data_IF_746764184174
#
_entry.id   IF_746764184174
#
_cell.length_a   1.000
_cell.length_b   1.000
_cell.length_c   1.000
_cell.angle_alpha   90.00
_cell.angle_beta   90.00
_cell.angle_gamma   90.00
#
_symmetry.space_group_name_H-M   'P 1'
#
loop_
_entity.id
_entity.type
_entity.pdbx_description
1 polymer ?
#
# COMPACT_ATOMS: atom_id res chain seq x y z
N UNK A 1 4.51 -13.25 12.29
CA UNK A 1 3.37 -12.30 13.15
C UNK A 1 3.46 -11.47 12.22
N UNK A 2 2.57 -10.76 11.04
CA UNK A 2 2.52 -9.48 10.29
C UNK A 2 2.30 -8.41 11.60
N UNK A 3 2.96 -7.69 12.04
CA UNK A 3 3.57 -6.87 13.41
C UNK A 3 3.05 -5.50 13.29
N UNK A 4 3.02 -4.90 11.80
CA UNK A 4 2.40 -3.91 11.39
C UNK A 4 1.42 -3.34 10.52
N UNK A 5 0.57 -2.64 10.29
CA UNK A 5 -0.36 -1.96 8.92
C UNK A 5 1.06 -1.62 8.31
N UNK A 6 0.54 -1.65 6.86
CA UNK A 6 1.90 -1.27 5.89
C UNK A 6 0.88 0.41 5.89
N UNK A 7 2.06 1.38 5.70
CA UNK A 7 2.40 2.61 5.26
C UNK A 7 2.58 2.73 3.99
N UNK A 8 1.55 3.28 3.72
CA UNK A 8 0.68 3.90 1.98
C UNK A 8 0.84 5.66 1.77
N UNK A 9 1.58 5.91 1.17
CA UNK A 9 1.68 7.64 0.74
C UNK A 9 0.99 7.68 -0.66
N UNK A 10 -0.45 8.21 -1.10
CA UNK A 10 -0.50 8.33 -1.96
C UNK A 10 0.27 10.12 -2.72
N UNK A 11 0.39 10.14 -3.70
CA UNK A 11 0.57 11.22 -4.09
C UNK A 11 0.11 11.60 -5.43
N UNK A 12 0.02 12.99 -5.89
CA UNK A 12 -0.37 13.60 -7.20
C UNK A 12 -0.12 14.64 -7.25
N UNK A 13 0.75 15.00 -8.88
CA UNK A 13 1.64 16.57 -8.96
C UNK A 13 1.08 17.85 -8.55
N UNK A 14 -0.55 17.90 -9.09
CA UNK A 14 -1.33 18.73 -9.69
C UNK A 14 -2.44 18.52 -9.22
N UNK A 15 -2.88 17.55 -8.40
CA UNK A 15 -4.07 17.08 -7.70
C UNK A 15 -4.36 16.71 -6.90
N UNK A 16 -3.40 17.20 -5.84
CA UNK A 16 -3.58 16.89 -4.06
C UNK A 16 -5.15 16.12 -3.95
N UNK A 17 -6.48 16.46 -4.50
CA UNK A 17 -7.86 16.05 -3.56
C UNK A 17 -7.55 14.63 -4.19
N UNK A 18 -7.27 14.18 -5.34
CA UNK A 18 -7.41 12.72 -5.92
C UNK A 18 -6.68 11.65 -4.67
N UNK A 19 -5.23 12.29 -4.07
CA UNK A 19 -4.15 11.83 -3.29
C UNK A 19 -5.42 11.59 -2.24
N UNK A 20 -5.97 12.69 -1.82
CA UNK A 20 -6.44 12.65 -0.67
C UNK A 20 -7.84 11.51 -0.39
N UNK A 21 -8.66 11.43 -1.86
CA UNK A 21 -9.22 10.87 -2.26
C UNK A 21 -9.39 8.77 -2.01
N UNK A 22 -7.80 8.82 -2.82
CA UNK A 22 -7.54 7.47 -2.52
C UNK A 22 -6.99 7.10 -1.40
N UNK A 23 -6.18 7.62 -0.63
CA UNK A 23 -5.71 7.46 1.24
C UNK A 23 -7.49 7.04 1.93
N UNK A 24 -8.07 8.23 1.71
CA UNK A 24 -9.64 7.70 2.32
C UNK A 24 -10.59 6.20 1.85
N UNK A 25 -10.42 6.57 0.43
CA UNK A 25 -11.19 4.81 -0.03
C UNK A 25 -10.16 3.46 0.64
N UNK A 26 -8.75 3.80 0.64
CA UNK A 26 -7.97 2.30 1.00
C UNK A 26 -8.16 2.41 2.20
N UNK A 27 -7.85 3.28 3.46
CA UNK A 27 -8.63 3.68 4.66
C UNK A 27 -9.53 3.09 4.99
N UNK A 28 -10.91 3.16 4.32
CA UNK A 28 -12.29 2.89 4.21
C UNK A 28 -12.01 1.05 3.79
N UNK A 29 -11.47 0.71 3.53
CA UNK A 29 -11.55 -0.38 2.54
C UNK A 29 -10.69 -1.74 3.36
N UNK A 30 -9.69 -0.67 4.00
CA UNK A 30 -8.37 -1.75 4.66
C UNK A 30 -7.93 -1.73 5.80
N UNK A 31 -8.37 -0.79 6.88
CA UNK A 31 -7.46 0.05 8.03
C UNK A 31 -7.37 -1.21 8.93
N UNK A 32 -7.46 -2.13 8.94
CA UNK A 32 -7.10 -3.30 9.43
C UNK A 32 -5.64 -3.76 9.21
N UNK A 33 -5.57 -3.58 7.89
CA UNK A 33 -4.03 -4.15 7.35
C UNK A 33 -2.91 -2.93 6.94
N UNK A 34 -3.60 -1.42 6.21
CA UNK A 34 -2.86 -0.63 6.22
C UNK A 34 -2.96 0.86 6.84
N UNK A 35 -2.13 1.53 6.57
CA UNK A 35 -2.71 3.20 7.35
C UNK A 35 -2.38 4.04 5.64
N UNK A 36 -3.19 4.56 5.22
CA UNK A 36 -2.90 5.51 4.15
C UNK A 36 -2.90 7.09 4.02
N UNK A 37 -2.11 7.73 3.38
CA UNK A 37 -1.93 9.40 3.46
C UNK A 37 -1.63 9.57 2.40
N UNK A 38 -1.81 11.30 2.21
CA UNK A 38 -2.30 11.92 0.37
C UNK A 38 -0.80 12.68 0.39
N UNK A 39 -0.53 13.15 1.41
CA UNK A 39 0.90 14.28 1.77
C UNK A 39 1.03 13.85 2.90
N UNK A 40 2.82 13.66 3.02
CA UNK A 40 3.68 13.76 4.28
C UNK A 40 5.25 14.14 4.07
N UNK A 41 5.46 15.14 5.06
CA UNK A 41 6.90 15.58 4.77
C UNK A 41 7.76 14.58 5.18
N UNK A 42 7.32 13.17 5.65
CA UNK A 42 7.90 11.98 6.14
C UNK A 42 8.10 11.15 4.89
N UNK A 43 9.10 11.07 4.39
CA UNK A 43 9.67 10.35 3.72
C UNK A 43 10.11 8.80 4.16
N UNK A 44 10.10 8.78 4.88
CA UNK A 44 10.85 7.28 5.59
C UNK A 44 9.77 6.60 6.03
N UNK A 45 8.66 7.49 6.67
CA UNK A 45 7.27 6.43 7.06
C UNK A 45 6.49 5.72 6.01
N UNK A 46 6.15 5.69 4.66
CA UNK A 46 5.93 4.84 3.59
C UNK A 46 6.40 3.58 3.08
N UNK A 47 6.16 2.15 3.57
CA UNK A 47 6.41 1.20 3.23
C UNK A 47 6.13 0.99 1.37
N UNK A 48 4.99 2.23 1.29
CA UNK A 48 4.34 2.19 -0.47
C UNK A 48 4.08 3.37 -0.81
N UNK A 49 4.91 3.91 -1.82
CA UNK A 49 4.70 5.29 -3.02
C UNK A 49 4.05 5.07 -3.68
N UNK A 50 2.85 5.96 -3.75
CA UNK A 50 1.84 5.40 -5.14
C UNK A 50 1.57 6.96 -5.77
N UNK A 51 2.29 6.97 -6.81
CA UNK A 51 1.77 8.60 -8.00
C UNK A 51 0.73 7.86 -8.42
N UNK A 52 -0.37 8.86 -8.30
CA UNK A 52 -1.09 8.87 -9.35
C UNK A 52 -1.41 10.08 -10.39
N UNK A 53 -1.73 8.99 -11.51
CA UNK A 53 -1.58 10.13 -12.60
C UNK A 53 -0.29 10.87 -13.37
N UNK A 54 0.95 10.72 -12.88
CA UNK A 54 2.18 11.12 -12.59
C UNK A 54 3.08 10.55 -13.64
N UNK A 55 3.67 11.56 -14.69
CA UNK A 55 4.73 10.61 -15.43
C UNK A 55 6.06 9.98 -14.35
N UNK A 56 5.99 10.41 -13.39
CA UNK A 56 7.15 10.14 -12.66
C UNK A 56 7.12 10.36 -11.11
N UNK A 57 7.63 9.45 -10.60
CA UNK A 57 7.87 9.58 -9.16
C UNK A 57 9.17 10.98 -8.60
N UNK A 58 8.03 12.03 -7.82
CA UNK A 58 8.94 12.94 -7.66
C UNK A 58 10.50 12.53 -7.13
N UNK A 59 11.55 13.29 -7.83
CA UNK A 59 12.77 12.87 -7.19
C UNK A 59 13.31 13.49 -5.98
N UNK A 60 12.54 12.85 -5.05
CA UNK A 60 12.35 13.09 -3.51
C UNK A 60 13.69 11.93 -2.84
N UNK A 61 14.26 11.73 -2.50
CA UNK A 61 14.81 11.12 -1.45
C UNK A 61 13.62 9.92 -0.63
N UNK A 62 13.32 8.78 -1.36
CA UNK A 62 12.67 7.89 -0.43
C UNK A 62 13.72 7.08 0.88
N UNK A 63 12.91 6.41 2.06
CA UNK A 63 14.03 5.19 2.44
C UNK A 63 13.92 4.05 1.67
N UNK A 64 15.53 3.67 2.17
CA UNK A 64 15.65 2.21 1.17
C UNK A 64 14.33 1.02 0.96
N UNK A 65 13.72 0.86 2.64
CA UNK A 65 12.33 0.31 2.29
C UNK A 65 11.28 0.53 1.39
N UNK A 66 11.13 1.62 1.52
CA UNK A 66 9.95 2.54 0.35
C UNK A 66 10.17 1.60 -1.14
N UNK A 67 9.05 0.97 -0.87
CA UNK A 67 8.48 0.59 -2.64
C UNK A 67 7.68 2.02 -3.43
N UNK A 68 8.16 2.06 -4.71
CA UNK A 68 7.60 3.07 -5.19
C UNK A 68 6.72 2.50 -6.62
N UNK A 69 5.33 3.07 -6.44
CA UNK A 69 4.65 2.35 -8.06
C UNK A 69 3.86 3.86 -8.42
N UNK A 70 3.61 3.28 -9.84
CA UNK A 70 3.20 4.45 -10.78
C UNK A 70 1.85 3.62 -10.90
N UNK A 71 0.62 4.31 -10.88
CA UNK A 71 -0.52 4.19 -10.88
C UNK A 71 -1.70 5.14 -11.95
N UNK A 72 -1.40 4.82 -12.99
CA UNK A 72 -2.45 6.01 -13.73
C UNK A 72 -4.11 5.55 -13.47
N UNK A 73 -4.77 6.85 -13.89
CA UNK A 73 -5.68 6.79 -13.02
C UNK A 73 -7.05 6.57 -14.27
N UNK A 74 -7.32 5.46 -14.44
CA UNK A 74 -8.67 4.77 -15.72
C UNK A 74 -10.00 6.29 -15.32
N UNK A 75 -10.65 6.83 -16.21
CA UNK A 75 -11.14 6.89 -16.73
C UNK A 75 -12.83 6.31 -15.54
N UNK A 76 -12.47 4.82 -15.52
CA UNK A 76 -13.42 4.02 -14.75
C UNK A 76 -12.87 3.81 -13.45
N UNK A 77 -14.63 4.78 -12.49
CA UNK A 77 -14.03 5.36 -11.33
C UNK A 77 -13.81 3.77 -10.14
N UNK A 78 -13.80 2.98 -11.05
CA UNK A 78 -13.84 1.53 -9.80
C UNK A 78 -12.45 1.25 -10.30
N UNK A 79 -11.51 1.39 -11.11
CA UNK A 79 -10.19 0.66 -11.66
C UNK A 79 -9.54 1.34 -10.20
N UNK A 80 -9.41 2.29 -9.22
CA UNK A 80 -8.51 2.82 -8.13
C UNK A 80 -9.20 1.95 -7.21
N UNK A 81 -10.45 1.80 -6.97
CA UNK A 81 -10.90 0.60 -5.80
C UNK A 81 -10.27 -0.94 -5.93
N UNK A 82 -10.60 -1.33 -7.51
CA UNK A 82 -9.50 -2.92 -7.67
C UNK A 82 -8.20 -2.84 -7.37
N UNK A 83 -7.42 -1.44 -7.25
CA UNK A 83 -5.97 -1.77 -7.20
C UNK A 83 -6.10 -1.71 -6.02
N UNK A 84 -6.63 -1.13 -5.05
CA UNK A 84 -6.46 -1.20 -3.37
C UNK A 84 -6.94 -2.52 -2.62
N UNK A 85 -8.13 -3.12 -3.92
CA UNK A 85 -8.28 -4.31 -2.75
C UNK A 85 -7.47 -5.60 -3.26
N UNK A 86 -6.70 -5.37 -4.28
CA UNK A 86 -5.42 -6.07 -4.86
C UNK A 86 -4.25 -5.89 -3.98
N UNK A 87 -4.34 -4.72 -3.43
CA UNK A 87 -3.28 -4.59 -2.45
C UNK A 87 -3.22 -5.25 -1.11
N UNK A 88 -4.38 -4.59 -0.53
CA UNK A 88 -4.69 -5.72 0.73
C UNK A 88 -4.94 -7.06 0.54
N UNK A 89 -4.96 -7.00 -0.83
CA UNK A 89 -5.52 -9.05 -0.73
C UNK A 89 -4.02 -9.66 -0.93
N UNK A 90 -2.99 -9.00 -1.24
CA UNK A 90 -1.50 -9.07 -1.26
C UNK A 90 -1.24 -9.36 0.36
N UNK A 91 -1.64 -7.92 1.24
CA UNK A 91 -1.11 -8.54 2.41
C UNK A 91 -1.83 -9.53 3.42
N UNK A 92 -3.04 -9.55 3.04
CA UNK A 92 -3.71 -10.70 3.23
C UNK A 92 -3.36 -12.09 3.06
N UNK A 93 -2.94 -12.32 2.20
CA UNK A 93 -1.72 -13.64 1.85
C UNK A 93 -0.86 -13.58 2.25
N UNK A 94 -0.03 -12.90 2.16
CA UNK A 94 1.31 -12.58 2.92
C UNK A 94 0.98 -13.42 4.65
N UNK A 95 0.56 -12.48 5.57
CA UNK A 95 -0.06 -12.79 6.76
C UNK A 95 -0.36 -14.01 7.04
N UNK A 96 -1.53 -14.44 6.24
CA UNK A 96 -1.59 -16.69 5.93
C UNK A 96 -0.43 -17.38 5.77
N UNK A 97 0.07 -17.04 5.21
CA UNK A 97 1.74 -18.12 4.66
C UNK A 97 2.62 -17.64 6.09
N UNK A 98 2.51 -16.50 6.83
CA UNK A 98 3.60 -16.03 7.78
C UNK A 98 2.65 -17.07 9.14
N UNK A 99 1.42 -16.98 8.94
CA UNK A 99 0.61 -17.98 10.15
C UNK A 99 0.82 -19.79 9.95
N UNK A 100 1.37 -20.18 8.60
CA UNK A 100 1.03 -21.09 8.17
C UNK A 100 2.90 -21.79 8.32
N UNK A 101 3.41 -22.25 9.57
CA UNK A 101 4.50 -22.17 9.85
C UNK A 101 4.50 -24.08 9.61
N UNK A 102 5.80 -24.40 9.66
CA UNK A 102 5.76 -26.05 8.96
C UNK A 102 5.29 -26.73 9.94
N UNK A 103 4.72 -28.19 9.39
CA UNK A 103 3.87 -28.74 10.17
C UNK A 103 4.61 -29.45 11.04
N UNK A 104 4.42 -29.86 12.50
CA UNK A 104 4.85 -30.23 13.10
C UNK A 104 5.83 -31.75 12.69
N UNK A 105 7.35 -31.55 13.42
CA UNK A 105 7.82 -32.90 13.24
C UNK A 105 7.37 -34.08 14.13
N UNK A 106 6.50 -34.45 13.69
CA UNK A 106 6.07 -36.16 14.57
C UNK A 106 7.54 -36.75 14.80
N UNK A 107 8.58 -36.19 15.98
CA UNK A 107 9.13 -37.30 16.19
C UNK A 107 8.87 -38.86 16.43
N UNK A 108 8.97 -39.59 15.09
CA UNK A 108 8.90 -40.88 15.11
C UNK A 108 10.23 -41.49 15.98
N UNK A 109 9.61 -42.00 17.05
CA UNK A 109 10.24 -43.23 18.32
C UNK A 109 11.54 -43.59 17.40
#
# INVERSE_FOLDING_TARGET
MYKRRAHILFWHPHQPKKALAAAQLANQLGSQWLEARAISLDISWPDLFIALDSDGIPDQAHAAHTQCKFWPISPDKNALRTRILGVIGGFQLLARMDQSGPPPVEAQD
#
